data_IF_306127605524
#
_entry.id   IF_306127605524
#
_cell.length_a   1.000
_cell.length_b   1.000
_cell.length_c   1.000
_cell.angle_alpha   90.00
_cell.angle_beta   90.00
_cell.angle_gamma   90.00
#
_symmetry.space_group_name_H-M   'P 1'
#
loop_
_entity.id
_entity.type
_entity.pdbx_description
1 polymer ?
#
# COMPACT_ATOMS: atom_id res chain seq x y z
N UNK A 1 2.70 -2.43 43.07
CA UNK A 1 1.44 -1.45 42.65
C UNK A 1 1.91 -0.62 41.72
N UNK A 2 2.52 -0.27 40.29
CA UNK A 2 2.19 0.46 40.15
C UNK A 2 1.96 0.65 38.40
N UNK A 3 0.77 0.83 38.37
CA UNK A 3 0.53 0.42 37.00
C UNK A 3 -0.88 1.83 36.45
N UNK A 4 0.01 2.99 36.03
CA UNK A 4 -1.06 3.84 35.59
C UNK A 4 -0.16 4.99 35.16
N UNK A 5 -0.96 5.48 33.99
CA UNK A 5 -0.32 6.92 32.89
C UNK A 5 0.34 6.37 31.20
N UNK A 6 -0.54 6.66 30.97
CA UNK A 6 -0.38 6.45 29.47
C UNK A 6 -1.76 7.44 28.99
N UNK A 7 -2.35 7.78 29.31
CA UNK A 7 -3.28 8.58 28.06
C UNK A 7 -4.24 9.26 29.55
N UNK A 8 -3.56 10.69 30.28
CA UNK A 8 -4.02 11.39 31.49
C UNK A 8 -3.93 12.93 30.58
N UNK A 9 -5.08 13.27 29.77
CA UNK A 9 -4.27 14.43 28.82
C UNK A 9 -4.44 15.66 29.99
N UNK A 10 -4.32 16.28 30.11
CA UNK A 10 -3.65 17.09 31.02
C UNK A 10 -4.67 18.67 30.73
N UNK A 11 -4.87 18.78 29.11
CA UNK A 11 -5.69 19.90 28.65
C UNK A 11 -6.63 19.47 28.15
N UNK A 12 -7.47 20.69 27.70
CA UNK A 12 -9.17 20.33 27.01
C UNK A 12 -8.65 19.95 25.63
N UNK A 13 -6.93 21.00 25.20
CA UNK A 13 -6.44 20.73 23.68
C UNK A 13 -5.91 19.24 23.30
N UNK A 14 -5.32 19.05 24.36
CA UNK A 14 -4.79 17.02 24.75
C UNK A 14 -6.02 16.39 24.27
N UNK A 15 -7.10 16.30 25.30
CA UNK A 15 -7.98 15.47 25.27
C UNK A 15 -8.68 15.20 23.86
N UNK A 16 -8.50 16.52 23.29
CA UNK A 16 -9.36 16.83 21.57
C UNK A 16 -8.57 16.19 20.46
N UNK A 17 -7.78 16.30 20.69
CA UNK A 17 -6.29 15.84 20.22
C UNK A 17 -6.15 14.06 20.25
N UNK A 18 -6.65 13.51 21.24
CA UNK A 18 -6.11 11.64 21.89
C UNK A 18 -7.54 11.10 20.74
N UNK A 19 -8.76 11.77 20.75
CA UNK A 19 -9.65 11.85 20.23
C UNK A 19 -9.65 11.72 18.83
N UNK A 20 -9.39 12.57 18.26
CA UNK A 20 -8.78 12.94 16.83
C UNK A 20 -7.73 11.68 16.18
N UNK A 21 -6.90 11.34 17.37
CA UNK A 21 -6.15 10.78 16.70
C UNK A 21 -6.25 9.37 16.82
N UNK A 22 -7.02 8.97 17.67
CA UNK A 22 -7.40 7.51 17.50
C UNK A 22 -8.81 6.97 16.67
N UNK A 23 -9.37 8.02 16.14
CA UNK A 23 -10.13 8.02 14.78
C UNK A 23 -9.34 7.67 13.66
N UNK A 24 -8.57 8.27 13.46
CA UNK A 24 -7.65 8.46 12.50
C UNK A 24 -6.62 6.96 12.68
N UNK A 25 -5.95 6.70 13.62
CA UNK A 25 -5.57 5.46 13.69
C UNK A 25 -6.37 4.74 12.83
N UNK A 26 -7.49 4.69 13.50
CA UNK A 26 -8.69 3.33 13.24
C UNK A 26 -8.65 3.42 11.44
N UNK A 27 -8.99 4.74 10.80
CA UNK A 27 -9.16 4.68 9.69
C UNK A 27 -7.76 3.98 8.79
N UNK A 28 -6.47 4.44 9.21
CA UNK A 28 -5.02 4.83 8.77
C UNK A 28 -4.78 2.92 8.70
N UNK A 29 -5.45 2.77 9.86
CA UNK A 29 -4.41 0.87 9.50
C UNK A 29 -5.95 0.43 9.33
N UNK A 30 -7.00 0.34 8.97
CA UNK A 30 -8.00 -0.52 7.83
C UNK A 30 -7.13 0.13 6.65
N UNK A 31 -6.85 1.29 5.77
CA UNK A 31 -6.34 1.60 4.42
C UNK A 31 -5.24 0.89 4.63
N UNK A 32 -4.13 0.55 5.65
CA UNK A 32 -2.66 -0.18 5.78
C UNK A 32 -3.13 -1.39 5.48
N UNK A 33 -4.26 -1.94 6.01
CA UNK A 33 -3.90 -3.54 6.21
C UNK A 33 -4.42 -3.66 4.41
N UNK A 34 -5.80 -3.09 4.04
CA UNK A 34 -6.00 -3.18 2.86
C UNK A 34 -4.98 -3.36 1.40
N UNK A 35 -4.14 -2.60 1.52
CA UNK A 35 -2.94 -2.03 0.37
C UNK A 35 -2.14 -3.24 0.52
N UNK A 36 -1.67 -3.57 1.91
CA UNK A 36 -0.81 -4.82 2.04
C UNK A 36 -1.15 -5.86 1.79
N UNK A 37 -2.35 -6.52 1.96
CA UNK A 37 -3.32 -7.64 1.23
C UNK A 37 -3.57 -7.56 -0.28
N UNK A 38 -3.62 -6.69 -0.68
CA UNK A 38 -3.55 -7.14 -2.06
C UNK A 38 -1.84 -6.88 -2.69
N UNK A 39 -1.12 -5.61 -1.81
CA UNK A 39 0.34 -6.65 -2.29
C UNK A 39 0.88 -7.99 -1.75
N UNK A 40 0.10 -8.76 -0.69
CA UNK A 40 0.24 -9.83 -0.83
C UNK A 40 -0.23 -10.77 -1.83
N UNK A 41 -1.72 -10.85 -1.87
CA UNK A 41 -2.03 -11.73 -3.44
C UNK A 41 -1.57 -11.45 -4.77
N UNK A 42 -1.04 -10.28 -4.96
CA UNK A 42 0.01 -9.96 -5.68
C UNK A 42 1.46 -10.75 -6.41
N UNK A 43 2.35 -10.56 -4.91
CA UNK A 43 3.26 -11.50 -4.95
C UNK A 43 2.78 -12.90 -5.02
N UNK A 44 1.56 -13.69 -4.66
CA UNK A 44 0.99 -14.89 -4.57
C UNK A 44 1.12 -14.97 -6.01
N UNK A 45 0.69 -14.37 -6.60
CA UNK A 45 0.05 -14.52 -8.19
C UNK A 45 1.29 -14.18 -8.85
N UNK A 46 2.14 -13.65 -8.65
CA UNK A 46 3.66 -13.88 -9.41
C UNK A 46 4.37 -14.55 -9.01
N UNK A 47 4.44 -15.69 -7.87
CA UNK A 47 4.98 -16.92 -7.67
C UNK A 47 4.49 -18.03 -8.19
N UNK A 48 3.18 -17.92 -8.47
CA UNK A 48 2.31 -19.30 -8.56
C UNK A 48 2.16 -19.96 -10.31
N UNK A 49 2.65 -19.08 -10.81
CA UNK A 49 2.80 -18.84 -12.33
C UNK A 49 1.25 -18.89 -13.17
N UNK A 50 0.42 -18.15 -12.34
CA UNK A 50 -0.98 -17.94 -12.85
C UNK A 50 -0.41 -17.21 -13.88
N UNK A 51 -1.89 -17.80 -15.02
CA UNK A 51 -1.37 -17.28 -16.38
C UNK A 51 -1.14 -15.78 -16.57
N UNK A 52 -0.76 -14.87 -17.53
CA UNK A 52 -0.27 -13.31 -17.96
C UNK A 52 -1.63 -12.66 -17.16
N UNK A 53 -2.97 -12.88 -17.70
CA UNK A 53 -4.70 -12.46 -17.41
C UNK A 53 -4.87 -12.26 -15.49
N UNK A 54 -4.57 -12.92 -15.31
CA UNK A 54 -4.65 -12.86 -13.94
C UNK A 54 -4.01 -12.12 -12.98
N UNK A 55 -2.35 -12.23 -13.31
CA UNK A 55 -1.31 -11.48 -12.73
C UNK A 55 -1.90 -9.80 -13.32
N UNK A 56 -2.77 -9.47 -14.57
CA UNK A 56 -2.79 -8.09 -15.13
C UNK A 56 -4.38 -7.37 -14.19
N UNK A 57 -5.24 -8.17 -14.03
CA UNK A 57 -6.09 -8.39 -13.43
C UNK A 57 -6.07 -7.84 -11.81
N UNK A 58 -5.17 -8.72 -10.99
CA UNK A 58 -4.25 -8.01 -9.86
C UNK A 58 -3.64 -7.12 -9.73
N UNK A 59 -3.18 -6.24 -11.14
CA UNK A 59 -1.99 -5.32 -11.53
C UNK A 59 -3.11 -4.30 -11.14
N UNK A 60 -4.68 -4.16 -11.95
CA UNK A 60 -5.33 -3.30 -11.95
C UNK A 60 -6.31 -3.12 -10.96
N UNK A 61 -6.20 -4.02 -9.69
CA UNK A 61 -7.05 -4.18 -8.64
C UNK A 61 -5.45 -3.56 -7.48
N UNK A 62 -4.48 -3.61 -7.34
CA UNK A 62 -3.56 -3.37 -7.10
C UNK A 62 -3.68 -1.52 -7.09
N UNK A 63 -3.50 -1.15 -8.28
CA UNK A 63 -3.25 0.18 -8.69
C UNK A 63 -4.39 1.37 -8.22
N UNK A 64 -6.16 0.35 -8.56
CA UNK A 64 -6.95 1.06 -7.73
C UNK A 64 -6.84 1.58 -6.11
N UNK A 65 -6.23 0.37 -5.51
CA UNK A 65 -6.52 0.40 -3.86
C UNK A 65 -5.24 1.36 -3.26
N UNK A 66 -4.22 0.88 -4.41
CA UNK A 66 -2.79 2.39 -4.14
C UNK A 66 -3.19 3.66 -4.33
N UNK A 67 -3.64 3.99 -5.30
CA UNK A 67 -4.65 5.19 -5.73
C UNK A 67 -5.72 5.71 -4.75
N UNK A 68 -6.59 5.02 -4.43
CA UNK A 68 -7.68 5.41 -3.23
C UNK A 68 -6.77 5.22 -2.08
N UNK A 69 -5.82 4.80 -1.60
CA UNK A 69 -5.23 4.97 -0.34
C UNK A 69 -4.64 5.95 -0.18
N UNK A 70 -4.05 6.49 -1.44
CA UNK A 70 -3.26 8.17 -1.56
C UNK A 70 -4.21 9.27 -1.69
N UNK A 71 -5.43 9.01 -2.32
CA UNK A 71 -6.35 9.79 -2.33
C UNK A 71 -7.05 10.09 -0.79
N UNK A 72 -7.06 9.22 -0.02
CA UNK A 72 -7.27 9.53 1.43
C UNK A 72 -6.22 9.92 2.94
N UNK A 73 -5.27 10.30 1.75
CA UNK A 73 -4.00 10.86 2.65
C UNK A 73 -2.94 9.95 3.56
N UNK A 74 -3.67 8.54 3.19
CA UNK A 74 -2.83 7.68 4.37
C UNK A 74 -1.49 7.06 3.50
N UNK A 75 -1.47 6.90 2.14
CA UNK A 75 0.02 7.43 2.16
C UNK A 75 0.18 8.03 1.10
N UNK A 76 1.56 8.47 0.82
CA UNK A 76 2.35 9.77 0.48
C UNK A 76 2.27 9.65 -1.11
N UNK A 77 1.99 10.08 -2.10
CA UNK A 77 2.04 10.02 -3.74
C UNK A 77 2.77 9.46 -4.39
N UNK A 78 4.33 9.22 -3.81
CA UNK A 78 5.48 9.12 -4.30
C UNK A 78 5.47 7.53 -3.42
N UNK A 79 5.00 7.01 -2.80
CA UNK A 79 4.96 5.86 -1.73
C UNK A 79 3.85 5.01 -2.89
N UNK A 80 2.96 5.52 -3.12
CA UNK A 80 1.47 4.70 -4.30
C UNK A 80 2.76 4.37 -5.61
N UNK A 81 3.44 5.75 -6.20
CA UNK A 81 3.72 5.48 -7.13
C UNK A 81 5.13 4.78 -6.99
N UNK A 82 6.23 4.61 -6.18
CA UNK A 82 6.94 3.78 -5.81
C UNK A 82 6.37 2.18 -6.15
N UNK A 83 5.20 1.82 -5.74
CA UNK A 83 4.85 0.58 -5.43
C UNK A 83 4.21 0.19 -6.89
N UNK A 84 3.77 1.18 -7.18
CA UNK A 84 3.17 0.94 -9.06
C UNK A 84 3.84 0.43 -9.57
N UNK A 85 5.41 1.05 -10.18
CA UNK A 85 6.23 1.43 -10.74
C UNK A 85 7.35 -0.55 -10.40
N UNK A 86 7.17 -0.36 -9.16
CA UNK A 86 8.00 -1.65 -8.76
C UNK A 86 7.31 -3.26 -9.44
N UNK A 87 6.23 -2.96 -9.28
CA UNK A 87 5.38 -4.27 -9.53
C UNK A 87 5.40 -4.08 -10.85
N UNK A 88 4.84 -2.93 -11.59
CA UNK A 88 4.82 -3.01 -13.22
C UNK A 88 5.94 -3.79 -13.89
N UNK A 89 6.92 -3.01 -13.21
CA UNK A 89 8.67 -3.73 -13.49
C UNK A 89 8.62 -5.23 -13.39
N UNK A 90 8.32 -5.63 -12.16
CA UNK A 90 8.62 -7.46 -12.44
C UNK A 90 7.62 -8.22 -13.31
N UNK A 91 5.70 -7.27 -13.34
CA UNK A 91 5.05 -8.10 -14.48
C UNK A 91 5.52 -7.88 -15.89
N UNK A 92 5.98 -6.89 -16.16
CA UNK A 92 6.90 -6.50 -18.01
C UNK A 92 7.72 -7.21 -18.14
N UNK A 93 8.59 -8.20 -16.65
CA UNK A 93 10.04 -8.52 -16.50
C UNK A 93 9.39 -10.29 -16.72
N UNK A 94 8.22 -11.00 -16.12
CA UNK A 94 7.65 -11.86 -16.67
C UNK A 94 7.36 -12.07 -17.99
N UNK A 95 6.77 -10.66 -18.83
CA UNK A 95 6.57 -11.08 -19.94
C UNK A 95 7.98 -10.70 -20.94
N UNK A 96 8.83 -10.29 -20.67
CA UNK A 96 9.97 -9.66 -21.53
C UNK A 96 10.75 -10.81 -21.20
N UNK A 97 11.26 -11.93 -22.06
CA UNK A 97 12.20 -12.95 -22.70
C UNK A 97 13.66 -11.77 -22.82
N UNK A 98 14.68 -12.58 -21.89
CA UNK A 98 16.11 -11.65 -21.76
C UNK A 98 16.48 -11.33 -23.59
N UNK A 99 15.92 -10.17 -24.25
CA UNK A 99 16.32 -9.66 -25.46
C UNK A 99 16.06 -8.79 -25.91
N UNK A 100 15.72 -7.64 -25.45
CA UNK A 100 15.50 -6.30 -26.35
C UNK A 100 16.04 -5.22 -25.34
N UNK A 101 17.66 -5.59 -25.65
CA UNK A 101 18.75 -3.88 -25.61
C UNK A 101 18.22 -3.35 -26.10
N UNK A 102 17.78 -2.42 -25.57
CA UNK A 102 17.17 -0.54 -26.20
C UNK A 102 18.40 0.13 -26.80
N UNK A 103 19.22 0.51 -27.45
CA UNK A 103 20.07 1.04 -27.91
C UNK A 103 20.11 2.91 -27.93
N UNK A 104 19.78 3.33 -27.32
CA UNK A 104 19.57 4.77 -26.80
C UNK A 104 21.03 5.47 -27.63
N UNK A 105 20.91 5.97 -29.11
CA UNK A 105 21.09 7.70 -29.10
C UNK A 105 21.31 8.67 -28.37
#
# INVERSE_FOLDING_TARGET
MLSYVALMPNTKSAKKALRGSANKRKHNIFWKDKYKSSIKSMKASLVSSNGAEVVKDQMQVLQQVLDKASKEKVIHKNKANRLKSRYARKVSALSKTPGKHRKNA
#
